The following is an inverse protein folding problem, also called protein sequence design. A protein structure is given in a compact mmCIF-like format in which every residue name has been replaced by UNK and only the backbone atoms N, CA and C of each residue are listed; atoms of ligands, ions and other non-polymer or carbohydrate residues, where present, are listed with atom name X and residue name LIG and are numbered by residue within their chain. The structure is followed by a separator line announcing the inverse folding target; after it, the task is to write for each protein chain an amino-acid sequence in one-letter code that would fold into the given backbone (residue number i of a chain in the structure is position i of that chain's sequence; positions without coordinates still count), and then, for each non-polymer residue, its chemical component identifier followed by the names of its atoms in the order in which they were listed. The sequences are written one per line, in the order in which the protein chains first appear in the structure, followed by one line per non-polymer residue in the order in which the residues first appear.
data_IF_680638247302
#
_entry.id   IF_680638247302
#
_cell.length_a   1.000
_cell.length_b   1.000
_cell.length_c   1.000
_cell.angle_alpha   90.00
_cell.angle_beta   90.00
_cell.angle_gamma   90.00
#
_symmetry.space_group_name_H-M   'P 1'
#
loop_
_entity.id
_entity.type
_entity.pdbx_description
1 polymer ?
#
# COMPACT_ATOMS: atom_id res chain seq x y z
N UNK A 1 -10.43 -18.33 10.38
CA UNK A 1 -8.97 -17.60 10.51
C UNK A 1 -9.38 -16.49 10.11
N UNK A 2 -9.07 -14.99 10.97
CA UNK A 2 -9.05 -13.79 10.96
C UNK A 2 -8.34 -13.10 9.41
N UNK A 3 -9.24 -12.40 8.76
CA UNK A 3 -8.25 -11.37 8.24
C UNK A 3 -7.39 -10.10 8.89
N UNK A 4 -6.17 -10.32 9.43
CA UNK A 4 -6.01 -8.80 10.19
C UNK A 4 -5.06 -8.02 8.82
N UNK A 5 -6.05 -6.61 9.06
CA UNK A 5 -5.98 -5.86 7.99
C UNK A 5 -4.92 -4.39 9.03
N UNK A 6 -3.58 -4.51 8.43
CA UNK A 6 -3.05 -3.38 9.03
C UNK A 6 -2.65 -2.46 7.78
N UNK A 7 -2.40 -1.46 8.46
CA UNK A 7 -2.13 -0.12 7.72
C UNK A 7 -0.66 0.15 6.91
N UNK A 8 -1.15 0.09 5.01
CA UNK A 8 0.06 0.42 4.55
C UNK A 8 1.06 1.10 5.02
N UNK A 9 2.10 0.78 5.36
CA UNK A 9 3.80 1.50 5.89
C UNK A 9 3.81 2.82 4.83
N UNK A 10 3.19 3.03 3.47
CA UNK A 10 3.88 4.39 3.03
C UNK A 10 3.25 5.47 3.94
N UNK A 11 3.89 6.58 3.79
CA UNK A 11 3.41 7.35 4.96
C UNK A 11 2.28 8.79 4.67
N UNK A 12 2.09 8.80 3.38
CA UNK A 12 1.12 9.25 2.80
C UNK A 12 -0.31 8.51 2.76
N UNK A 13 -0.10 6.96 2.72
CA UNK A 13 -1.12 6.00 2.46
C UNK A 13 -1.90 5.83 3.52
N UNK A 14 -3.46 5.40 2.63
CA UNK A 14 -4.57 5.28 4.04
C UNK A 14 -5.17 3.86 3.60
N UNK A 15 -4.59 3.01 2.77
CA UNK A 15 -4.84 2.19 2.25
C UNK A 15 -5.17 0.87 3.33
N UNK A 16 -5.57 -0.02 4.14
CA UNK A 16 -6.06 -1.27 4.92
C UNK A 16 -5.54 -2.43 3.55
N UNK A 17 -4.30 -3.51 4.11
CA UNK A 17 -4.08 -4.30 3.34
C UNK A 17 -4.04 -5.58 4.40
N UNK A 18 -4.24 -6.51 4.22
CA UNK A 18 -4.56 -8.06 4.47
C UNK A 18 -2.48 -8.30 4.58
N UNK A 19 -2.44 -8.83 6.24
CA UNK A 19 -0.71 -8.51 6.43
C UNK A 19 -0.50 -9.77 6.05
N UNK A 20 -1.28 -10.86 5.18
CA UNK A 20 -0.78 -11.96 5.00
C UNK A 20 -0.92 -11.75 2.70
N UNK A 21 -1.74 -11.45 2.48
CA UNK A 21 -1.56 -10.92 1.41
C UNK A 21 -0.81 -9.79 0.86
N UNK A 22 -0.83 -8.76 1.76
CA UNK A 22 0.33 -7.46 1.43
C UNK A 22 1.62 -7.47 0.75
N UNK A 23 2.10 -7.15 0.36
CA UNK A 23 3.53 -6.97 -0.43
C UNK A 23 4.23 -6.38 0.99
N UNK A 24 5.01 -7.37 0.77
CA UNK A 24 5.94 -7.48 2.25
C UNK A 24 7.26 -6.88 1.74
N UNK A 25 7.77 -6.08 2.11
CA UNK A 25 9.36 -5.61 2.44
C UNK A 25 10.18 -5.54 3.34
N UNK A 26 10.38 -6.76 4.11
CA UNK A 26 11.42 -6.97 5.31
C UNK A 26 10.46 -6.76 6.50
N UNK A 27 10.03 -5.99 7.08
CA UNK A 27 9.33 -5.83 8.20
C UNK A 27 8.25 -5.13 8.15
N UNK A 28 7.93 -4.21 6.91
CA UNK A 28 6.90 -3.43 6.50
C UNK A 28 5.67 -4.28 5.02
N UNK A 29 4.49 -3.85 5.66
CA UNK A 29 3.74 -4.26 4.71
C UNK A 29 3.08 -3.43 3.79
N UNK A 30 2.80 -3.48 2.25
CA UNK A 30 2.55 -2.45 1.51
C UNK A 30 1.11 -2.82 0.72
N UNK A 31 0.53 -2.00 0.48
CA UNK A 31 -0.74 -1.86 -0.07
C UNK A 31 -0.45 -2.20 -2.19
N UNK A 32 0.48 -2.09 -2.05
CA UNK A 32 0.90 -1.92 -3.83
C UNK A 32 2.37 -1.96 -4.09
N UNK A 33 2.85 -2.56 -4.82
CA UNK A 33 4.06 -2.46 -5.44
C UNK A 33 4.52 -1.06 -5.45
N UNK A 34 3.91 0.06 -6.14
CA UNK A 34 4.28 1.26 -6.31
C UNK A 34 4.71 2.12 -4.82
N UNK A 35 3.82 1.76 -3.45
CA UNK A 35 4.42 1.86 -2.36
C UNK A 35 5.31 1.39 -1.54
N UNK A 36 5.64 -0.17 -2.29
CA UNK A 36 6.95 -0.51 -1.62
C UNK A 36 8.08 -0.17 -2.32
N UNK A 37 8.40 0.37 -3.60
CA UNK A 37 9.51 1.06 -4.17
C UNK A 37 9.74 2.43 -3.52
N UNK A 38 7.97 3.19 -2.82
CA UNK A 38 7.86 4.37 -2.60
C UNK A 38 7.46 5.64 -3.89
N UNK A 39 6.92 5.17 -4.70
CA UNK A 39 6.74 6.03 -5.77
C UNK A 39 7.72 6.74 -6.63
N UNK A 40 8.26 5.90 -7.04
CA UNK A 40 9.45 6.52 -8.27
C UNK A 40 9.23 7.15 -9.76
N UNK A 41 7.93 6.72 -10.00
CA UNK A 41 7.51 7.98 -11.01
C UNK A 41 6.26 8.88 -10.78
N UNK A 42 6.21 8.71 -9.38
CA UNK A 42 4.91 9.33 -8.85
C UNK A 42 3.62 9.24 -9.27
N UNK A 43 3.69 7.64 -9.34
CA UNK A 43 2.28 7.13 -9.46
C UNK A 43 1.54 7.01 -8.79
N UNK A 44 0.26 6.77 -8.55
CA UNK A 44 -0.34 6.39 -7.06
C UNK A 44 -0.17 4.82 -6.78
N UNK A 45 -0.82 4.62 -5.56
CA UNK A 45 -0.39 3.22 -5.23
C UNK A 45 -1.60 2.22 -6.04
N UNK A 46 -2.53 2.65 -6.15
CA UNK A 46 -3.76 1.93 -7.05
C UNK A 46 -4.30 3.02 -7.89
N UNK A 47 -4.38 2.73 -8.83
CA UNK A 47 -5.47 3.40 -10.10
C UNK A 47 -6.90 4.25 -9.12
N UNK A 48 -7.39 5.38 -9.82
CA UNK A 48 -8.57 5.78 -9.18
C UNK A 48 -9.82 4.94 -8.60
N UNK A 49 -10.02 4.41 -9.02
CA UNK A 49 -11.38 3.07 -9.39
C UNK A 49 -11.18 2.52 -7.76
N UNK A 50 -9.58 2.45 -6.88
CA UNK A 50 -9.81 0.88 -6.23
C UNK A 50 -9.78 1.81 -4.31
N UNK A 51 -8.65 2.49 -4.23
CA UNK A 51 -8.75 3.18 -2.72
C UNK A 51 -8.87 5.12 -3.12
N UNK A 52 -8.54 5.38 -3.61
CA UNK A 52 -8.90 6.95 -3.94
C UNK A 52 -7.68 7.55 -3.31
N UNK A 53 -6.51 6.58 -3.19
CA UNK A 53 -5.07 7.22 -2.41
C UNK A 53 -4.28 7.72 -3.69
N UNK A 54 -4.31 9.13 -3.41
CA UNK A 54 -3.13 9.91 -3.96
C UNK A 54 -1.23 9.77 -3.58
N UNK A 55 -1.45 8.48 -2.82
CA UNK A 55 0.13 8.66 -2.46
C UNK A 55 1.05 8.15 -3.27
N UNK A 56 1.45 9.19 -3.37
CA UNK A 56 2.79 9.19 -4.66
C UNK A 56 2.69 10.12 -5.75
N UNK A 57 1.63 10.74 -5.60
CA UNK A 57 1.25 11.81 -6.32
C UNK A 57 -0.04 12.29 -6.70
#
# INVERSE_FOLDING_TARGET
MALVLVQCDCPTCICNVDEIHGIRKGHRVFCSQSCADGHPNNEPCHGTDACGCDCGG
#
